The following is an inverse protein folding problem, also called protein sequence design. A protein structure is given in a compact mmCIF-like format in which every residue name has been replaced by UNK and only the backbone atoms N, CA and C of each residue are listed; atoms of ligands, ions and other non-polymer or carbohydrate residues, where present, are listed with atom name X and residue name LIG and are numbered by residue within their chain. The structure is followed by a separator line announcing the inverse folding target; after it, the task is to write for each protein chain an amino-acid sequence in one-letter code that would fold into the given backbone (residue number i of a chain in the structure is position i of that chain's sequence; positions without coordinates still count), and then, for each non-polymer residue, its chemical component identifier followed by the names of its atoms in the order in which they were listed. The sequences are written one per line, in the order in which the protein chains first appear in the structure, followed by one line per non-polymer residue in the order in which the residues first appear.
data_IF_637917917931
#
_entry.id   IF_637917917931
#
_cell.length_a   1.000
_cell.length_b   1.000
_cell.length_c   1.000
_cell.angle_alpha   90.00
_cell.angle_beta   90.00
_cell.angle_gamma   90.00
#
_symmetry.space_group_name_H-M   'P 1'
#
loop_
_entity.id
_entity.type
_entity.pdbx_description
1 polymer ?
#
# COMPACT_ATOMS: atom_id res chain seq x y z
N UNK A 1 6.05 -11.73 -20.44
CA UNK A 1 5.91 -13.17 -21.35
C UNK A 1 6.17 -14.52 -20.58
N UNK A 2 5.78 -15.59 -21.19
CA UNK A 2 5.98 -16.82 -20.19
C UNK A 2 6.10 -17.75 -21.78
N UNK A 3 7.81 -18.13 -21.58
CA UNK A 3 7.97 -19.58 -22.41
C UNK A 3 7.95 -20.63 -22.33
N UNK A 4 7.28 -21.74 -22.51
CA UNK A 4 7.64 -23.34 -22.69
C UNK A 4 8.66 -23.63 -23.35
N UNK A 5 8.60 -25.00 -22.55
CA UNK A 5 9.39 -25.86 -22.82
C UNK A 5 10.56 -26.12 -23.91
N UNK A 6 9.71 -25.81 -24.90
CA UNK A 6 9.97 -25.64 -26.91
C UNK A 6 10.83 -24.66 -27.02
N UNK A 7 10.38 -23.31 -25.97
CA UNK A 7 10.64 -21.91 -26.28
C UNK A 7 9.23 -21.53 -27.47
N UNK A 8 7.75 -22.35 -27.30
CA UNK A 8 6.81 -21.13 -27.88
C UNK A 8 6.12 -20.46 -26.43
N UNK A 9 5.74 -19.16 -26.73
CA UNK A 9 4.86 -18.10 -26.05
C UNK A 9 3.82 -18.87 -25.62
N UNK A 10 3.60 -18.68 -24.36
CA UNK A 10 2.47 -19.31 -23.49
C UNK A 10 1.67 -18.45 -23.77
N UNK A 11 -0.10 -18.70 -24.51
CA UNK A 11 -1.01 -18.10 -24.65
C UNK A 11 -2.32 -18.36 -24.05
N UNK A 12 -3.14 -17.48 -23.64
CA UNK A 12 -4.79 -18.03 -23.05
C UNK A 12 -4.55 -19.42 -22.02
N UNK A 13 -3.81 -19.18 -21.14
CA UNK A 13 -3.67 -20.42 -20.08
C UNK A 13 -3.22 -20.06 -18.45
N UNK A 14 -3.32 -20.59 -17.76
CA UNK A 14 -2.45 -20.56 -16.24
C UNK A 14 -1.23 -21.18 -16.40
N UNK A 15 -0.11 -20.64 -15.90
CA UNK A 15 1.21 -20.73 -15.44
C UNK A 15 1.66 -21.05 -13.58
N UNK A 16 0.95 -21.78 -13.21
CA UNK A 16 1.14 -21.71 -12.02
C UNK A 16 -0.28 -20.85 -11.30
N UNK A 17 -0.15 -19.38 -10.58
CA UNK A 17 -1.50 -18.53 -10.10
C UNK A 17 -1.18 -17.26 -11.18
N UNK A 18 -0.40 -17.28 -12.71
CA UNK A 18 -0.82 -16.29 -13.55
C UNK A 18 -1.13 -16.90 -14.80
N UNK A 19 -2.20 -16.33 -15.12
CA UNK A 19 -3.04 -16.09 -16.18
C UNK A 19 -2.07 -15.12 -17.41
N UNK A 20 -1.63 -16.02 -18.58
CA UNK A 20 -1.37 -15.44 -19.82
C UNK A 20 -2.57 -15.43 -20.89
N UNK A 21 -2.64 -13.73 -21.55
CA UNK A 21 -3.56 -13.67 -22.03
C UNK A 21 -3.18 -13.75 -23.67
N UNK A 22 -4.47 -13.87 -24.55
CA UNK A 22 -3.85 -14.35 -26.12
C UNK A 22 -3.00 -13.56 -26.61
N UNK A 23 -2.58 -12.81 -26.10
CA UNK A 23 -0.83 -11.67 -26.83
C UNK A 23 0.35 -12.35 -25.91
N UNK A 24 0.17 -13.13 -24.95
CA UNK A 24 1.25 -13.75 -24.08
C UNK A 24 1.73 -12.71 -22.77
N UNK A 25 0.87 -11.58 -23.03
CA UNK A 25 1.12 -10.99 -21.73
C UNK A 25 0.44 -11.28 -20.20
N UNK A 26 0.92 -11.08 -19.12
CA UNK A 26 0.51 -11.26 -17.56
C UNK A 26 -1.13 -10.65 -18.00
N UNK A 27 -1.97 -11.44 -17.47
CA UNK A 27 -3.43 -10.70 -17.01
C UNK A 27 -3.30 -9.99 -15.62
N UNK A 28 -3.85 -8.83 -15.41
CA UNK A 28 -3.38 -8.04 -14.52
C UNK A 28 -4.70 -7.67 -13.94
N UNK A 29 -5.41 -7.29 -12.33
CA UNK A 29 -6.80 -6.64 -12.46
C UNK A 29 -7.83 -6.77 -13.08
N UNK A 30 -7.88 -8.17 -13.74
CA UNK A 30 -9.23 -9.04 -14.33
C UNK A 30 -9.67 -10.00 -14.00
N UNK A 31 -10.39 -10.36 -14.39
CA UNK A 31 -11.47 -11.54 -14.10
C UNK A 31 -11.21 -12.62 -15.37
N UNK A 32 -10.86 -13.86 -15.29
CA UNK A 32 -10.51 -15.12 -16.41
C UNK A 32 -11.07 -16.00 -15.80
N UNK A 33 -12.45 -15.83 -16.56
CA UNK A 33 -13.57 -16.77 -15.75
C UNK A 33 -13.91 -16.49 -14.49
N UNK A 34 -14.30 -17.59 -13.83
CA UNK A 34 -14.75 -17.40 -11.59
C UNK A 34 -13.36 -17.32 -11.30
N UNK A 35 -12.15 -17.36 -12.03
CA UNK A 35 -10.82 -16.67 -11.16
C UNK A 35 -11.03 -15.24 -11.52
N UNK A 36 -10.20 -14.18 -10.17
CA UNK A 36 -9.33 -13.29 -9.82
C UNK A 36 -8.56 -13.12 -10.49
N UNK A 37 -7.38 -12.03 -10.71
CA UNK A 37 -6.03 -11.77 -11.05
C UNK A 37 -5.72 -10.50 -10.78
N UNK A 38 -4.92 -10.31 -9.57
CA UNK A 38 -4.68 -9.41 -8.72
C UNK A 38 -3.83 -8.30 -9.60
N UNK A 39 -3.40 -6.79 -9.08
CA UNK A 39 -2.59 -6.12 -9.53
C UNK A 39 -1.02 -6.69 -10.00
N UNK A 40 -0.62 -7.65 -9.13
CA UNK A 40 0.40 -8.62 -8.91
C UNK A 40 0.42 -9.76 -10.27
N UNK A 41 -0.85 -9.33 -10.71
CA UNK A 41 -0.44 -11.08 -11.97
C UNK A 41 -1.21 -12.26 -11.38
N UNK A 42 -1.63 -12.34 -9.86
CA UNK A 42 -1.94 -13.34 -9.31
C UNK A 42 -3.34 -13.76 -9.02
N UNK A 43 -3.48 -14.91 -8.83
CA UNK A 43 -4.97 -15.34 -8.72
C UNK A 43 -5.06 -15.06 -7.32
N UNK A 44 -6.28 -14.85 -6.67
CA UNK A 44 -6.51 -14.35 -5.80
C UNK A 44 -7.57 -15.43 -5.63
N UNK A 45 -7.41 -16.33 -4.58
CA UNK A 45 -8.56 -17.20 -4.31
C UNK A 45 -9.96 -16.41 -3.53
N UNK A 46 -11.03 -17.08 -3.71
CA UNK A 46 -12.04 -16.42 -3.19
C UNK A 46 -12.36 -14.78 -3.55
N UNK A 47 -12.03 -14.07 -4.40
CA UNK A 47 -11.98 -13.23 -4.64
C UNK A 47 -13.48 -13.19 -5.42
N UNK A 48 -14.63 -12.15 -4.83
CA UNK A 48 -15.59 -12.09 -5.46
C UNK A 48 -16.61 -13.54 -5.19
N UNK A 49 -15.81 -14.62 -4.81
CA UNK A 49 -16.58 -15.92 -3.89
C UNK A 49 -17.65 -15.29 -2.86
N UNK A 50 -19.15 -14.66 -2.78
CA UNK A 50 -19.96 -15.11 -2.08
C UNK A 50 -19.70 -16.46 -1.54
N UNK A 51 -19.73 -16.63 -0.37
CA UNK A 51 -19.77 -17.64 0.57
C UNK A 51 -20.98 -17.58 1.04
N UNK A 52 -22.16 -17.02 0.47
CA UNK A 52 -23.23 -17.16 1.84
C UNK A 52 -23.35 -15.69 1.07
N UNK A 53 -24.71 -15.32 0.53
CA UNK A 53 -25.75 -14.11 0.67
C UNK A 53 -25.61 -12.83 -0.08
N UNK A 54 -26.55 -12.86 -1.04
CA UNK A 54 -26.86 -11.24 -1.41
C UNK A 54 -26.22 -10.79 -2.38
N UNK A 55 -26.28 -10.26 -3.40
CA UNK A 55 -25.54 -9.34 -4.71
C UNK A 55 -27.02 -8.82 -3.96
N UNK A 56 -26.30 -7.96 -3.31
CA UNK A 56 -26.85 -6.39 -3.01
C UNK A 56 -27.05 -6.04 -4.18
N UNK A 57 -28.25 -5.40 -4.68
CA UNK A 57 -28.42 -4.23 -5.75
C UNK A 57 -28.23 -3.14 -5.42
N UNK A 58 -26.82 -3.13 -4.80
CA UNK A 58 -26.44 -1.98 -4.36
C UNK A 58 -25.33 -1.10 -5.33
N UNK A 59 -25.33 0.24 -5.38
CA UNK A 59 -24.66 0.84 -6.84
C UNK A 59 -23.13 1.23 -5.84
N UNK A 60 -21.88 1.63 -6.32
CA UNK A 60 -20.87 1.78 -5.93
C UNK A 60 -21.03 2.65 -4.55
N UNK A 61 -20.16 2.07 -3.51
CA UNK A 61 -19.89 2.47 -2.30
C UNK A 61 -19.77 1.67 -1.34
N UNK A 62 -20.60 2.22 0.27
CA UNK A 62 -19.51 1.28 0.97
C UNK A 62 -21.24 0.42 1.20
N UNK A 63 -20.39 -1.04 1.59
CA UNK A 63 -21.46 -1.61 1.98
C UNK A 63 -21.35 -2.63 3.36
N UNK A 64 -22.11 -2.75 4.37
CA UNK A 64 -22.14 -3.68 5.59
C UNK A 64 -22.86 -4.78 4.82
N UNK A 65 -22.48 -5.91 5.71
CA UNK A 65 -22.84 -7.30 6.07
C UNK A 65 -22.26 -7.97 7.22
N UNK A 66 -23.01 -8.08 8.33
CA UNK A 66 -23.19 -8.06 9.36
C UNK A 66 -21.93 -6.85 10.03
N UNK A 67 -20.89 -7.30 10.64
CA UNK A 67 -20.27 -6.86 11.06
C UNK A 67 -18.72 -5.85 10.23
N UNK A 68 -18.97 -6.36 9.57
CA UNK A 68 -17.48 -5.81 8.42
C UNK A 68 -18.53 -5.36 7.19
N UNK A 69 -17.22 -3.96 7.30
CA UNK A 69 -17.86 -3.34 5.85
C UNK A 69 -16.72 -3.37 4.57
N UNK A 70 -17.61 -3.56 3.21
CA UNK A 70 -16.72 -3.56 2.28
C UNK A 70 -17.07 -2.37 1.19
N UNK A 71 -16.38 -1.91 0.18
CA UNK A 71 -16.56 -1.38 -0.84
C UNK A 71 -16.98 -2.19 -2.18
N UNK A 72 -17.91 -1.42 -3.34
CA UNK A 72 -18.08 -1.70 -4.53
C UNK A 72 -17.66 -0.55 -4.98
N UNK A 73 -17.13 -0.82 -6.08
CA UNK A 73 -16.90 0.01 -7.54
C UNK A 73 -17.91 0.45 -8.62
N UNK A 74 -17.71 1.15 -9.04
CA UNK A 74 -18.22 1.84 -9.94
C UNK A 74 -19.74 0.44 -10.96
N UNK A 75 -18.73 -0.36 -10.77
CA UNK A 75 -19.81 -1.78 -11.57
C UNK A 75 -20.60 -2.44 -10.56
N UNK A 76 -20.42 -2.32 -8.44
CA UNK A 76 -20.86 -2.91 -8.24
C UNK A 76 -20.42 -4.00 -7.51
N UNK A 77 -18.67 -3.96 -8.11
CA UNK A 77 -18.06 -5.66 -8.34
C UNK A 77 -17.24 -4.99 -6.35
N UNK A 78 -17.30 -5.86 -5.74
CA UNK A 78 -16.55 -5.64 -4.38
C UNK A 78 -14.42 -5.14 -4.67
N UNK A 79 -13.73 -4.19 -3.75
CA UNK A 79 -13.27 -3.70 -3.92
C UNK A 79 -12.13 -4.95 -2.77
N UNK A 80 -11.00 -5.37 -3.06
CA UNK A 80 -10.01 -6.36 -2.55
C UNK A 80 -8.86 -5.97 -2.89
N UNK A 81 -7.91 -6.56 -1.95
CA UNK A 81 -6.60 -6.49 -1.78
C UNK A 81 -5.87 -5.45 -2.59
N UNK A 82 -6.53 -4.16 -2.30
CA UNK A 82 -5.66 -2.94 -2.51
C UNK A 82 -5.93 -1.73 -1.97
N UNK A 83 -5.41 -0.73 -1.64
CA UNK A 83 -6.04 -0.05 -1.16
C UNK A 83 -6.73 1.60 -2.28
N UNK A 84 -7.59 1.75 -1.63
CA UNK A 84 -8.49 3.57 -1.93
C UNK A 84 -8.63 4.22 -1.37
N UNK A 85 -8.54 5.33 -2.18
CA UNK A 85 -8.95 6.86 -1.73
C UNK A 85 -10.35 7.12 -1.57
N UNK A 86 -10.77 7.15 -0.34
CA UNK A 86 -12.44 7.50 -0.09
C UNK A 86 -12.64 8.62 0.47
N UNK A 87 -13.01 9.98 -0.03
CA UNK A 87 -13.02 11.50 1.02
C UNK A 87 -11.68 11.65 1.65
N UNK A 88 -10.80 11.59 0.70
CA UNK A 88 -9.62 12.08 1.18
C UNK A 88 -8.54 11.12 2.48
N UNK A 89 -9.30 9.95 2.58
CA UNK A 89 -8.59 9.14 3.54
C UNK A 89 -8.64 7.58 2.87
N UNK A 90 -7.58 7.31 3.28
CA UNK A 90 -6.93 5.68 2.83
C UNK A 90 -7.55 4.71 3.38
N UNK A 91 -7.94 3.83 3.05
CA UNK A 91 -8.81 2.40 3.13
C UNK A 91 -7.68 1.47 2.30
N UNK A 92 -7.90 0.10 3.14
CA UNK A 92 -7.07 -1.09 2.66
C UNK A 92 -8.17 -2.10 2.41
N UNK A 93 -8.53 -2.60 1.82
CA UNK A 93 -9.31 -4.02 1.28
C UNK A 93 -8.58 -5.24 1.49
N UNK A 94 -8.76 -6.19 2.39
CA UNK A 94 -8.21 -6.84 1.96
C UNK A 94 -8.83 -7.89 1.28
N UNK A 95 -7.80 -9.89 1.14
CA UNK A 95 -8.14 -10.14 -0.28
C UNK A 95 -9.76 -10.86 -0.02
N UNK A 96 -10.11 -10.78 0.70
CA UNK A 96 -12.10 -11.00 1.09
C UNK A 96 -12.63 -9.95 0.82
N UNK A 97 -12.24 -8.70 0.17
CA UNK A 97 -12.74 -7.85 0.30
C UNK A 97 -13.23 -6.87 1.70
N UNK A 98 -12.82 -7.64 2.55
CA UNK A 98 -13.19 -6.79 3.88
C UNK A 98 -12.36 -5.51 4.08
N UNK A 99 -13.08 -4.20 4.58
CA UNK A 99 -12.06 -3.60 5.14
C UNK A 99 -11.15 -3.43 6.32
N UNK A 100 -10.24 -3.27 6.33
CA UNK A 100 -9.19 -3.09 7.27
C UNK A 100 -8.94 -2.34 8.16
N UNK A 101 -8.59 -3.49 9.85
CA UNK A 101 -8.97 -2.41 10.76
C UNK A 101 -7.50 -2.65 11.62
N UNK A 102 -7.79 -2.09 12.63
CA UNK A 102 -6.14 -2.24 13.36
C UNK A 102 -5.13 -2.45 12.91
N UNK A 103 -4.18 -3.24 13.50
CA UNK A 103 -2.89 -3.31 12.64
C UNK A 103 -2.92 -4.26 11.48
N UNK A 104 -2.47 -4.07 10.02
CA UNK A 104 -2.38 -4.71 9.67
C UNK A 104 -1.00 -4.61 8.18
N UNK A 105 -0.07 -5.34 8.08
CA UNK A 105 0.81 -5.73 7.16
C UNK A 105 0.42 -6.12 5.89
N UNK A 106 1.32 -4.74 4.74
CA UNK A 106 0.72 -4.76 3.84
C UNK A 106 1.92 -4.71 3.07
N UNK A 107 2.14 -5.42 2.33
CA UNK A 107 3.96 -5.15 1.15
C UNK A 107 4.68 -4.59 2.20
N UNK A 108 5.49 -5.38 3.20
CA UNK A 108 6.01 -5.57 4.41
C UNK A 108 6.55 -4.22 5.01
N UNK A 109 5.44 -3.24 4.96
CA UNK A 109 4.97 -2.45 6.31
C UNK A 109 3.80 -2.81 7.02
N UNK A 110 3.59 -2.19 8.06
CA UNK A 110 3.04 -2.30 9.17
C UNK A 110 1.88 -1.01 9.27
N UNK A 111 0.65 -0.97 9.02
CA UNK A 111 0.22 0.10 8.87
C UNK A 111 -1.20 0.51 10.01
N UNK A 112 -1.53 1.36 10.44
CA UNK A 112 -2.70 0.90 11.13
C UNK A 112 -3.98 2.12 10.77
N UNK A 113 -5.34 0.92 11.05
CA UNK A 113 -6.13 1.51 10.72
C UNK A 113 -7.51 1.91 11.61
N UNK A 114 -7.39 3.09 11.84
CA UNK A 114 -8.96 3.25 12.88
C UNK A 114 -10.19 2.39 12.78
N UNK A 115 -11.06 2.78 13.80
CA UNK A 115 -12.07 1.70 13.81
C UNK A 115 -13.32 2.03 12.89
N UNK A 116 -12.90 3.23 11.95
CA UNK A 116 -13.79 3.29 10.90
C UNK A 116 -13.00 2.90 9.46
N UNK A 117 -12.11 2.69 9.54
CA UNK A 117 -10.98 1.61 8.58
C UNK A 117 -10.33 2.72 7.98
N UNK A 118 -10.03 3.76 8.34
CA UNK A 118 -9.32 5.22 7.70
C UNK A 118 -7.51 5.29 8.44
N UNK A 119 -6.90 4.81 7.30
CA UNK A 119 -5.41 4.67 7.97
C UNK A 119 -5.47 5.73 8.60
N UNK A 120 -4.65 5.43 9.61
CA UNK A 120 -4.05 6.77 10.40
C UNK A 120 -2.31 6.92 10.03
N UNK A 121 -2.32 8.72 9.23
CA UNK A 121 -1.04 8.65 8.64
C UNK A 121 -0.30 9.73 9.82
N UNK A 122 -0.51 10.01 10.76
CA UNK A 122 0.17 10.34 11.78
C UNK A 122 -0.16 9.41 12.93
N UNK A 123 1.35 8.25 13.12
CA UNK A 123 0.96 7.66 14.33
C UNK A 123 1.65 8.04 15.94
N UNK A 124 2.22 9.17 16.40
CA UNK A 124 2.45 9.80 16.79
C UNK A 124 2.09 9.30 18.33
N UNK A 125 0.76 9.36 18.35
CA UNK A 125 -0.54 9.26 19.25
C UNK A 125 -0.74 7.79 19.25
N UNK A 126 -0.49 6.52 18.74
CA UNK A 126 -0.84 5.70 18.81
C UNK A 126 0.21 4.46 19.02
N UNK A 127 1.55 4.71 18.91
CA UNK A 127 2.37 4.86 19.41
C UNK A 127 3.31 5.06 19.99
N UNK A 128 3.37 6.22 20.37
CA UNK A 128 3.76 7.40 21.63
C UNK A 128 5.60 7.40 20.71
N UNK A 129 6.63 7.90 22.09
CA UNK A 129 7.99 8.05 21.45
C UNK A 129 8.51 6.72 21.41
N UNK A 130 9.22 6.85 20.63
CA UNK A 130 10.19 5.45 20.10
C UNK A 130 11.59 5.93 20.77
N UNK A 131 12.27 4.82 20.84
CA UNK A 131 13.66 5.41 20.92
C UNK A 131 14.59 5.48 19.68
N UNK A 132 13.81 4.92 18.78
CA UNK A 132 15.00 5.14 17.22
C UNK A 132 13.98 5.42 16.64
N UNK A 133 14.73 5.80 15.39
CA UNK A 133 13.63 6.07 14.16
C UNK A 133 14.82 6.12 12.65
N UNK A 134 14.49 5.47 11.88
CA UNK A 134 15.07 5.35 10.68
C UNK A 134 14.30 6.56 9.67
N UNK A 135 14.66 7.75 9.15
CA UNK A 135 14.30 8.79 8.21
C UNK A 135 14.92 8.84 6.56
N UNK A 136 13.87 8.74 6.04
CA UNK A 136 14.19 8.41 4.33
C UNK A 136 13.87 10.17 3.61
N UNK A 137 14.38 10.52 2.73
CA UNK A 137 14.34 11.87 2.00
C UNK A 137 14.48 11.37 0.51
N UNK A 138 13.02 11.76 0.08
CA UNK A 138 13.14 11.17 -1.45
C UNK A 138 13.35 12.84 -2.08
N UNK A 139 14.36 12.29 -2.93
CA UNK A 139 14.72 14.01 -2.91
C UNK A 139 13.98 14.55 -4.52
N UNK A 140 13.77 13.31 -5.79
CA UNK A 140 12.74 13.97 -6.81
C UNK A 140 11.27 13.96 -6.06
N UNK A 141 10.61 13.01 -5.27
CA UNK A 141 9.43 13.62 -4.48
C UNK A 141 9.11 14.80 -3.72
N UNK A 142 10.47 15.29 -2.98
CA UNK A 142 10.19 16.30 -2.35
C UNK A 142 9.64 15.55 -0.91
N UNK A 143 10.22 14.37 -0.39
CA UNK A 143 8.89 14.24 0.69
C UNK A 143 10.14 13.26 1.26
N UNK A 144 10.11 13.60 2.89
CA UNK A 144 10.62 13.06 4.06
C UNK A 144 9.46 11.89 4.38
N UNK A 145 10.12 10.78 5.17
CA UNK A 145 9.32 9.65 5.52
C UNK A 145 9.82 9.35 7.11
N UNK A 146 9.26 9.27 7.99
CA UNK A 146 10.09 8.94 9.11
C UNK A 146 9.08 7.50 9.53
N UNK A 147 10.28 5.94 9.79
CA UNK A 147 9.75 5.16 10.22
C UNK A 147 10.19 4.50 11.75
N UNK A 148 9.21 3.77 12.66
CA UNK A 148 9.37 3.52 13.66
C UNK A 148 10.02 1.93 13.11
N UNK A 149 10.48 1.46 14.58
CA UNK A 149 10.56 -0.17 14.54
C UNK A 149 9.37 -1.00 14.98
N UNK A 150 8.93 -2.06 14.01
CA UNK A 150 7.95 -3.33 14.42
C UNK A 150 8.75 -4.07 15.56
N UNK A 151 8.00 -4.83 16.02
CA UNK A 151 8.21 -6.35 16.54
C UNK A 151 9.48 -6.80 16.36
N UNK A 152 9.63 -7.01 14.59
CA UNK A 152 10.28 -7.60 14.22
C UNK A 152 11.71 -7.14 14.20
N UNK A 153 12.44 -5.93 14.50
CA UNK A 153 13.21 -4.93 14.70
C UNK A 153 13.34 -4.10 13.60
N UNK A 154 12.85 -4.23 12.64
CA UNK A 154 12.98 -3.60 11.59
C UNK A 154 12.41 -2.26 11.62
N UNK A 155 12.59 -1.06 10.31
CA UNK A 155 11.95 -0.14 10.23
C UNK A 155 11.10 -0.10 9.69
N UNK A 156 9.91 -0.48 9.30
CA UNK A 156 8.80 -0.85 8.47
C UNK A 156 7.21 -0.18 9.23
N UNK A 157 7.03 0.40 10.37
CA UNK A 157 5.92 1.12 10.65
C UNK A 157 5.87 2.63 9.60
N UNK A 158 5.63 3.10 8.94
CA UNK A 158 5.78 4.39 8.44
C UNK A 158 4.50 5.04 9.67
N UNK A 159 5.46 6.15 10.05
CA UNK A 159 4.56 6.99 11.43
C UNK A 159 4.50 8.27 10.81
N UNK A 160 4.77 8.99 10.11
CA UNK A 160 5.09 10.29 9.51
C UNK A 160 5.61 10.23 8.12
N UNK A 161 5.02 11.75 7.49
CA UNK A 161 5.58 12.36 6.08
C UNK A 161 5.13 13.48 5.90
N UNK A 162 6.62 14.39 5.56
CA UNK A 162 6.63 15.50 5.35
C UNK A 162 6.72 15.79 4.24
N UNK A 163 6.64 17.01 3.29
CA UNK A 163 7.16 17.27 2.31
C UNK A 163 8.51 18.27 2.66
N UNK A 164 9.40 18.63 1.81
CA UNK A 164 10.33 19.14 1.79
C UNK A 164 10.96 19.85 1.03
N UNK A 165 12.18 21.19 1.23
CA UNK A 165 12.46 21.25 -0.12
C UNK A 165 13.95 20.25 -0.46
N UNK A 166 14.32 20.46 -1.43
CA UNK A 166 15.52 20.23 -1.73
C UNK A 166 16.67 21.22 -2.59
N UNK A 167 17.78 20.90 -2.19
CA UNK A 167 19.18 21.49 -3.29
C UNK A 167 18.67 21.70 -4.27
N UNK A 168 19.05 23.02 -5.13
CA UNK A 168 19.09 23.33 -6.02
C UNK A 168 20.13 22.74 -7.16
N UNK A 169 20.37 22.35 -8.53
CA UNK A 169 21.17 21.62 -9.49
C UNK A 169 22.31 22.37 -9.03
N UNK A 170 23.06 23.43 -8.39
CA UNK A 170 24.49 23.71 -8.52
C UNK A 170 24.60 23.48 -6.83
N UNK A 171 23.65 23.07 -6.39
CA UNK A 171 23.95 22.91 -4.54
C UNK A 171 23.02 21.95 -4.08
N UNK A 172 23.37 20.64 -4.88
CA UNK A 172 21.89 19.36 -4.51
C UNK A 172 21.97 18.80 -2.70
N UNK A 173 21.34 18.52 -2.75
CA UNK A 173 21.67 17.94 -1.50
C UNK A 173 22.10 16.82 -1.75
N UNK A 174 22.59 16.47 -0.31
CA UNK A 174 23.99 15.18 -0.76
C UNK A 174 23.10 14.03 -0.60
N UNK A 175 23.54 13.30 -0.64
CA UNK A 175 22.73 11.56 -1.22
C UNK A 175 23.32 10.81 -0.56
N UNK A 176 23.29 9.61 0.61
CA UNK A 176 23.78 8.92 1.55
C UNK A 176 23.53 8.43 2.78
N UNK A 177 23.73 7.71 3.35
CA UNK A 177 23.34 7.34 4.51
C UNK A 177 23.64 7.76 5.71
N UNK A 178 23.44 8.78 7.02
CA UNK A 178 23.82 9.58 7.75
C UNK A 178 23.23 9.14 9.31
N UNK A 179 23.82 9.40 9.93
CA UNK A 179 23.55 9.13 11.65
C UNK A 179 23.58 10.47 12.16
N UNK A 180 21.96 10.61 12.42
CA UNK A 180 21.87 11.79 13.36
C UNK A 180 22.56 11.97 14.77
N UNK A 181 24.11 12.54 14.93
CA UNK A 181 24.67 12.51 16.35
C UNK A 181 23.84 13.40 18.00
N UNK A 182 23.26 14.51 17.36
CA UNK A 182 22.62 14.98 17.95
C UNK A 182 21.28 15.21 17.57
N UNK A 183 20.31 15.94 18.40
CA UNK A 183 18.73 16.57 18.12
C UNK A 183 18.58 17.21 18.96
N UNK A 184 18.06 18.44 18.32
CA UNK A 184 17.87 19.94 18.73
C UNK A 184 16.57 20.21 18.49
N UNK A 185 15.58 21.19 19.80
CA UNK A 185 14.66 21.47 19.73
C UNK A 185 15.07 23.19 18.70
N UNK A 186 15.90 23.57 19.09
CA UNK A 186 16.62 25.00 18.50
C UNK A 186 17.98 25.26 18.07
N UNK A 187 18.40 25.50 17.57
CA UNK A 187 19.83 25.26 16.64
C UNK A 187 20.05 26.65 16.13
N UNK A 188 21.16 27.40 16.35
CA UNK A 188 21.57 28.62 15.73
C UNK A 188 21.98 27.70 14.27
N UNK A 189 22.04 27.79 13.49
CA UNK A 189 22.36 27.60 11.71
C UNK A 189 23.65 28.71 11.23
N UNK A 190 24.80 28.16 11.33
CA UNK A 190 25.98 28.57 10.86
C UNK A 190 26.07 28.38 9.94
N UNK A 191 25.51 29.19 8.68
CA UNK A 191 26.06 29.17 7.24
C UNK A 191 27.41 29.96 7.10
N UNK A 192 28.00 29.76 5.65
CA UNK A 192 28.86 30.99 5.33
C UNK A 192 28.43 31.99 5.30
N UNK A 193 29.22 33.35 6.01
CA UNK A 193 28.52 34.63 5.83
C UNK A 193 28.66 34.97 4.20
N UNK A 194 27.96 35.30 3.45
CA UNK A 194 27.61 35.91 2.21
C UNK A 194 27.95 37.11 2.45
#
# INVERSE_FOLDING_TARGET
YYMDGSGAMAANRWIGNYYVTGSGAMATNTWIGSYWVGADGKWVPGYGSSAGTTAGTGGAGWQQVGNTWYYADSNGNRVANRWLRIKGSWYYFESNGAMATGWKRINGYKYYFNASGAMVQDLDSVIGRQSSYYITVNRVACQVMVYAKSETGKYDIPVKTFTCSVGLPGTPTPTGTFTTPAKYRWHTLMGPSY
#
